data_IF_615542855844
#
_entry.id   IF_615542855844
#
_cell.length_a   1.000
_cell.length_b   1.000
_cell.length_c   1.000
_cell.angle_alpha   90.00
_cell.angle_beta   90.00
_cell.angle_gamma   90.00
#
_symmetry.space_group_name_H-M   'P 1'
#
loop_
_entity.id
_entity.type
_entity.pdbx_description
1 polymer ?
#
# COMPACT_ATOMS: atom_id res chain seq x y z
N UNK A 1 -47.59 -26.49 -10.97
CA UNK A 1 -47.27 -24.77 -11.75
C UNK A 1 -45.78 -25.22 -11.67
N UNK A 2 -45.47 -24.64 -13.11
CA UNK A 2 -44.28 -24.75 -13.81
C UNK A 2 -43.07 -23.93 -13.14
N UNK A 3 -42.12 -24.43 -12.60
CA UNK A 3 -40.60 -23.60 -12.15
C UNK A 3 -40.30 -23.74 -13.79
N UNK A 4 -40.27 -22.23 -14.08
CA UNK A 4 -39.58 -21.43 -14.91
C UNK A 4 -38.27 -21.50 -14.45
N UNK A 5 -37.20 -22.50 -15.53
CA UNK A 5 -36.14 -22.39 -15.26
C UNK A 5 -35.53 -20.75 -15.29
N UNK A 6 -34.61 -20.17 -14.15
CA UNK A 6 -34.41 -18.61 -14.36
C UNK A 6 -33.25 -18.65 -15.60
N UNK A 7 -33.08 -18.01 -16.49
CA UNK A 7 -32.21 -17.70 -17.55
C UNK A 7 -31.04 -17.62 -17.25
N UNK A 8 -29.96 -17.92 -17.79
CA UNK A 8 -28.02 -17.55 -17.52
C UNK A 8 -28.34 -16.09 -16.85
N UNK A 9 -28.74 -15.28 -17.72
CA UNK A 9 -28.32 -13.64 -17.71
C UNK A 9 -29.89 -13.35 -16.30
N UNK A 10 -31.08 -13.60 -15.84
CA UNK A 10 -31.41 -13.50 -14.62
C UNK A 10 -30.53 -13.98 -13.73
N UNK A 11 -30.21 -15.49 -13.76
CA UNK A 11 -29.10 -15.23 -12.46
C UNK A 11 -27.74 -14.42 -12.14
N UNK A 12 -27.77 -14.03 -13.11
CA UNK A 12 -26.24 -13.20 -12.93
C UNK A 12 -26.72 -11.54 -12.75
N UNK A 13 -27.87 -11.15 -13.34
CA UNK A 13 -28.47 -10.05 -12.28
C UNK A 13 -29.03 -10.22 -11.16
N UNK A 14 -29.48 -11.20 -10.37
CA UNK A 14 -29.80 -11.52 -9.32
C UNK A 14 -28.81 -11.85 -8.33
N UNK A 15 -27.32 -12.11 -8.96
CA UNK A 15 -25.97 -12.26 -7.62
C UNK A 15 -25.66 -10.85 -7.69
N UNK A 16 -25.80 -9.85 -8.81
CA UNK A 16 -25.08 -8.66 -8.77
C UNK A 16 -26.29 -7.37 -8.21
N UNK A 17 -27.54 -7.89 -7.93
CA UNK A 17 -28.17 -7.48 -6.91
C UNK A 17 -28.05 -7.66 -5.11
N UNK A 18 -27.82 -8.87 -4.99
CA UNK A 18 -27.25 -9.44 -4.00
C UNK A 18 -25.74 -8.74 -3.47
N UNK A 19 -25.09 -8.84 -4.08
CA UNK A 19 -23.63 -7.95 -4.12
C UNK A 19 -24.23 -6.35 -3.73
N UNK A 20 -24.90 -5.65 -3.81
CA UNK A 20 -25.35 -4.18 -3.74
C UNK A 20 -26.03 -4.12 -2.42
N UNK A 21 -26.87 -5.46 -2.21
CA UNK A 21 -27.50 -5.74 -0.61
C UNK A 21 -26.56 -6.00 0.48
N UNK A 22 -25.61 -6.39 0.07
CA UNK A 22 -24.44 -6.86 0.81
C UNK A 22 -23.45 -6.07 1.19
N UNK A 23 -22.86 -5.45 0.11
CA UNK A 23 -21.87 -4.06 0.31
C UNK A 23 -22.89 -2.67 0.90
N UNK A 24 -23.92 -3.02 1.38
CA UNK A 24 -24.72 -2.38 2.10
C UNK A 24 -25.16 -0.24 0.75
N UNK A 25 -25.34 -0.88 0.20
CA UNK A 25 -25.93 0.05 -1.02
C UNK A 25 -27.39 0.62 -0.63
N UNK A 26 -27.15 2.47 -0.62
CA UNK A 26 -28.46 2.91 -0.35
C UNK A 26 -29.82 2.77 -1.70
N UNK A 27 -30.23 1.56 -1.82
CA UNK A 27 -31.59 1.38 -2.71
C UNK A 27 -31.94 2.66 -2.72
N UNK A 28 -32.89 3.12 -1.77
CA UNK A 28 -34.02 4.32 -2.03
C UNK A 28 -33.65 5.01 -0.59
N UNK A 29 -33.54 6.90 -0.37
CA UNK A 29 -33.83 7.34 0.77
C UNK A 29 -35.13 6.98 1.18
N UNK A 30 -35.07 7.04 2.39
CA UNK A 30 -35.80 6.55 3.49
C UNK A 30 -36.08 7.63 4.43
N UNK A 31 -37.27 7.85 4.88
CA UNK A 31 -37.59 9.32 5.73
C UNK A 31 -36.92 8.78 7.33
N UNK A 32 -37.08 9.18 8.28
CA UNK A 32 -36.65 8.68 9.53
C UNK A 32 -37.94 7.88 9.88
N UNK A 33 -38.94 8.12 9.76
CA UNK A 33 -40.51 7.40 10.13
C UNK A 33 -40.61 6.44 9.52
N UNK A 34 -39.87 5.82 8.65
CA UNK A 34 -40.50 4.94 7.46
C UNK A 34 -39.64 3.70 7.84
N UNK A 35 -40.40 2.83 7.85
CA UNK A 35 -39.63 1.19 8.16
C UNK A 35 -38.57 1.06 7.43
N UNK A 36 -37.40 0.38 8.02
CA UNK A 36 -36.21 -0.44 7.10
C UNK A 36 -36.32 -1.06 6.03
N UNK A 37 -36.22 -0.99 5.07
CA UNK A 37 -36.65 -2.12 3.56
C UNK A 37 -36.36 -3.48 4.12
N UNK A 38 -37.17 -4.33 3.74
CA UNK A 38 -37.08 -5.83 3.91
C UNK A 38 -35.83 -6.41 2.69
N UNK A 39 -34.73 -7.16 2.63
CA UNK A 39 -34.30 -7.42 1.35
C UNK A 39 -34.96 -7.83 0.59
N UNK A 40 -36.01 -8.46 0.56
CA UNK A 40 -36.97 -8.80 -0.63
C UNK A 40 -37.59 -7.43 -1.52
N UNK A 41 -37.53 -6.51 -0.67
CA UNK A 41 -38.00 -5.03 -1.09
C UNK A 41 -36.82 -5.09 -1.50
N UNK A 42 -35.87 -4.63 -1.45
CA UNK A 42 -34.61 -4.06 -1.91
C UNK A 42 -34.53 -5.00 -3.23
N UNK A 43 -34.33 -5.89 -3.13
CA UNK A 43 -34.22 -6.42 -4.30
C UNK A 43 -35.04 -6.58 -5.58
N UNK A 44 -36.53 -6.44 -5.34
CA UNK A 44 -37.42 -5.49 -5.98
C UNK A 44 -37.02 -4.41 -6.73
N UNK A 45 -36.91 -3.36 -5.56
CA UNK A 45 -36.73 -1.74 -6.24
C UNK A 45 -35.09 -1.66 -7.10
N UNK A 46 -34.05 -3.02 -6.55
CA UNK A 46 -33.09 -3.10 -7.52
C UNK A 46 -33.58 -3.38 -8.93
N UNK A 47 -34.23 -4.45 -9.23
CA UNK A 47 -34.65 -5.06 -9.94
C UNK A 47 -35.66 -3.97 -11.29
N UNK A 48 -36.49 -3.22 -10.55
CA UNK A 48 -37.53 -2.22 -11.31
C UNK A 48 -36.20 -1.12 -11.48
N UNK A 49 -35.33 -0.40 -11.05
CA UNK A 49 -34.27 0.84 -11.28
C UNK A 49 -33.44 -0.01 -12.32
N UNK A 50 -33.04 -1.66 -12.67
CA UNK A 50 -32.12 -1.86 -13.74
C UNK A 50 -33.34 -1.94 -14.50
N UNK A 51 -34.24 -2.39 -14.89
CA UNK A 51 -34.96 -2.49 -16.39
C UNK A 51 -35.87 -1.38 -16.65
N UNK A 52 -35.57 -0.41 -15.78
CA UNK A 52 -35.92 0.77 -16.48
C UNK A 52 -34.90 1.63 -16.72
N UNK A 53 -33.72 1.84 -16.54
CA UNK A 53 -32.57 2.70 -16.68
C UNK A 53 -31.78 1.77 -16.07
N UNK A 54 -30.95 1.21 -17.37
CA UNK A 54 -29.55 0.55 -17.05
C UNK A 54 -28.48 1.32 -16.98
N UNK A 55 -28.46 2.84 -17.39
CA UNK A 55 -27.43 3.72 -17.08
C UNK A 55 -27.56 4.37 -16.34
N UNK A 56 -28.52 5.34 -15.42
CA UNK A 56 -28.88 5.30 -14.14
C UNK A 56 -28.32 4.92 -12.96
N UNK A 57 -28.73 3.26 -13.35
CA UNK A 57 -28.53 2.25 -12.43
C UNK A 57 -26.81 2.36 -12.16
N UNK A 58 -25.94 2.11 -13.28
CA UNK A 58 -24.55 1.67 -13.49
C UNK A 58 -24.09 3.44 -12.90
N UNK A 59 -24.47 4.64 -13.02
CA UNK A 59 -23.87 5.47 -12.48
C UNK A 59 -24.26 5.61 -10.79
N UNK A 60 -25.18 4.92 -10.44
CA UNK A 60 -25.31 5.13 -9.05
C UNK A 60 -24.86 3.78 -8.08
N UNK A 61 -24.91 2.86 -8.96
CA UNK A 61 -24.25 1.41 -8.13
C UNK A 61 -22.94 1.11 -8.86
N UNK A 62 -22.37 1.57 -9.57
CA UNK A 62 -21.10 1.06 -10.36
C UNK A 62 -19.98 0.48 -9.49
N UNK A 63 -19.79 1.80 -8.30
CA UNK A 63 -18.95 1.34 -7.87
C UNK A 63 -18.90 0.60 -6.63
N UNK A 64 -20.04 0.00 -6.32
CA UNK A 64 -20.19 -1.37 -5.62
C UNK A 64 -19.78 -2.46 -6.35
N UNK A 65 -20.17 -2.52 -7.55
CA UNK A 65 -20.17 -3.78 -8.36
C UNK A 65 -18.86 -4.62 -8.48
N UNK A 66 -18.89 -6.11 -8.66
CA UNK A 66 -17.59 -6.53 -8.93
C UNK A 66 -17.67 -6.37 -10.52
N UNK A 67 -16.26 -7.16 -11.14
CA UNK A 67 -15.70 -7.26 -12.44
C UNK A 67 -17.07 -8.31 -13.37
N UNK A 68 -17.01 -8.96 -12.49
CA UNK A 68 -18.19 -9.61 -13.28
C UNK A 68 -19.40 -9.15 -12.97
N UNK A 69 -19.84 -8.32 -12.89
CA UNK A 69 -21.00 -7.53 -12.51
C UNK A 69 -21.42 -6.70 -13.54
N UNK A 70 -19.97 -5.98 -14.02
CA UNK A 70 -19.79 -5.08 -14.81
C UNK A 70 -20.13 -5.56 -16.29
N UNK A 71 -20.12 -7.04 -16.65
CA UNK A 71 -20.50 -7.28 -17.81
C UNK A 71 -21.71 -7.73 -18.27
N UNK A 72 -22.67 -7.78 -16.90
CA UNK A 72 -24.11 -7.13 -17.51
C UNK A 72 -24.62 -5.96 -18.20
N UNK A 73 -23.40 -5.07 -18.07
CA UNK A 73 -23.73 -3.67 -18.93
C UNK A 73 -22.95 -3.73 -20.57
N UNK A 74 -22.44 -4.66 -20.77
CA UNK A 74 -21.11 -4.67 -22.11
C UNK A 74 -22.68 -4.53 -23.31
N UNK A 75 -23.30 -4.82 -23.07
CA UNK A 75 -24.61 -4.09 -24.23
C UNK A 75 -24.86 -2.70 -24.84
N UNK A 76 -24.41 -1.80 -23.97
CA UNK A 76 -24.94 -0.26 -24.27
C UNK A 76 -23.60 0.22 -25.12
N UNK A 77 -24.23 -0.41 -26.80
CA UNK A 77 -23.24 -0.10 -27.99
C UNK A 77 -23.88 1.40 -28.13
N UNK A 78 -24.89 2.05 -28.01
CA UNK A 78 -25.22 2.57 -28.55
C UNK A 78 -24.55 4.32 -27.91
N UNK A 79 -24.18 4.48 -26.19
CA UNK A 79 -23.85 5.00 -25.93
C UNK A 79 -22.48 5.69 -25.32
N UNK A 80 -21.94 6.68 -25.40
CA UNK A 80 -20.68 6.45 -25.59
C UNK A 80 -20.16 6.95 -24.14
N UNK A 81 -20.96 7.37 -23.32
CA UNK A 81 -20.74 8.19 -21.87
C UNK A 81 -20.86 6.62 -21.05
N UNK A 82 -22.00 5.75 -20.98
CA UNK A 82 -21.87 4.66 -20.27
C UNK A 82 -20.57 4.04 -20.71
N UNK A 83 -20.10 3.42 -22.09
CA UNK A 83 -18.58 3.38 -22.20
C UNK A 83 -17.82 3.28 -21.52
N UNK A 84 -17.67 4.83 -21.58
CA UNK A 84 -16.39 5.31 -21.13
C UNK A 84 -16.60 4.93 -19.39
N UNK A 85 -17.75 5.33 -19.14
CA UNK A 85 -17.93 5.17 -17.23
C UNK A 85 -17.69 3.66 -16.95
N UNK A 86 -18.34 2.51 -18.00
CA UNK A 86 -17.88 1.48 -17.73
C UNK A 86 -16.35 0.83 -17.49
N UNK A 87 -15.50 1.52 -18.62
CA UNK A 87 -14.30 1.45 -18.90
C UNK A 87 -13.03 1.80 -17.48
N UNK A 88 -13.56 3.01 -17.12
CA UNK A 88 -13.57 3.72 -16.14
C UNK A 88 -13.59 2.60 -14.69
N UNK A 89 -14.94 1.95 -14.79
CA UNK A 89 -15.03 1.03 -13.55
C UNK A 89 -14.33 0.03 -13.43
N UNK A 90 -14.15 -0.48 -14.57
CA UNK A 90 -13.28 -1.62 -14.68
C UNK A 90 -11.56 -1.51 -14.77
N UNK A 91 -11.40 -0.40 -15.34
CA UNK A 91 -9.56 -0.06 -14.93
C UNK A 91 -9.71 0.73 -13.11
N UNK A 92 -10.38 0.75 -12.56
CA UNK A 92 -10.63 1.03 -11.22
C UNK A 92 -10.52 -0.24 -9.73
N UNK A 93 -10.84 -0.79 -10.70
CA UNK A 93 -11.26 -3.00 -10.30
C UNK A 93 -10.25 -3.71 -11.06
N UNK A 94 -9.27 -3.49 -11.44
CA UNK A 94 -8.01 -4.17 -11.73
C UNK A 94 -7.13 -3.64 -10.47
N UNK A 95 -6.81 -5.29 -10.55
CA UNK A 95 -6.19 -5.26 -9.14
C UNK A 95 -4.53 -4.79 -9.74
N UNK A 96 -4.10 -4.77 -10.52
CA UNK A 96 -2.95 -3.86 -11.44
C UNK A 96 -2.40 -2.57 -10.89
N UNK A 97 -4.08 -2.17 -11.73
CA UNK A 97 -4.15 -0.39 -11.32
C UNK A 97 -4.24 0.31 -10.41
N UNK A 98 -4.67 -0.98 -9.17
CA UNK A 98 -5.17 -0.61 -7.97
C UNK A 98 -3.80 -0.47 -7.38
N UNK A 99 -3.06 -1.65 -7.38
CA UNK A 99 -1.61 -1.30 -6.59
C UNK A 99 -1.10 -0.20 -7.07
N UNK A 100 -1.08 0.14 -8.43
CA UNK A 100 -0.37 0.91 -8.84
C UNK A 100 -0.67 2.85 -8.21
N UNK A 101 -2.52 2.67 -8.11
CA UNK A 101 -2.70 3.62 -7.40
C UNK A 101 -2.57 4.39 -5.72
N UNK A 102 -2.15 2.86 -5.55
CA UNK A 102 -2.15 2.91 -4.14
C UNK A 102 -0.56 3.47 -3.79
N UNK A 103 0.38 2.87 -4.60
CA UNK A 103 1.65 3.08 -4.59
C UNK A 103 1.86 4.41 -5.00
N UNK A 104 1.19 5.02 -6.06
CA UNK A 104 1.34 6.59 -6.62
C UNK A 104 0.76 7.45 -5.47
N UNK A 105 -0.63 6.83 -4.46
CA UNK A 105 -0.80 7.70 -2.98
C UNK A 105 -0.22 7.98 -2.48
N UNK A 106 0.44 6.61 -1.96
CA UNK A 106 1.61 6.65 -0.55
C UNK A 106 2.84 7.35 -1.38
N UNK A 107 3.63 7.38 -2.15
CA UNK A 107 4.66 8.28 -3.17
C UNK A 107 4.33 9.36 -3.08
N UNK A 108 2.67 9.88 -2.92
CA UNK A 108 2.89 11.76 -3.46
C UNK A 108 2.68 12.05 -1.46
N UNK A 109 2.09 11.12 -0.63
CA UNK A 109 2.04 11.46 0.66
C UNK A 109 3.75 11.33 1.36
N UNK A 110 4.57 10.61 0.98
CA UNK A 110 5.70 10.29 1.47
C UNK A 110 6.42 12.29 0.82
N UNK A 111 6.47 12.15 -0.57
CA UNK A 111 7.04 13.47 -1.05
C UNK A 111 6.35 14.33 -0.21
N UNK A 112 5.01 14.90 -0.04
CA UNK A 112 4.68 15.82 0.42
C UNK A 112 4.27 16.33 2.10
N UNK A 113 4.52 15.13 2.51
CA UNK A 113 4.14 14.64 4.46
C UNK A 113 4.96 14.18 5.08
N UNK A 114 5.67 13.16 4.32
CA UNK A 114 7.05 12.67 5.03
C UNK A 114 8.25 13.49 4.90
N UNK A 115 8.49 14.13 3.77
CA UNK A 115 9.68 14.67 3.68
C UNK A 115 10.40 15.82 4.56
N UNK A 116 9.86 16.36 5.69
CA UNK A 116 10.20 17.01 6.54
C UNK A 116 10.07 16.65 8.24
N UNK A 117 9.99 15.11 7.85
CA UNK A 117 9.14 14.91 9.01
C UNK A 117 10.46 13.53 9.84
N UNK A 118 10.03 13.47 10.84
CA UNK A 118 11.30 12.55 11.72
C UNK A 118 11.15 10.98 11.05
N UNK A 119 10.17 10.62 10.17
CA UNK A 119 10.16 9.38 9.80
C UNK A 119 11.17 8.32 9.25
N UNK A 120 11.94 9.32 8.31
CA UNK A 120 13.41 8.95 7.77
C UNK A 120 14.55 9.20 8.33
N UNK A 121 14.82 9.29 9.69
CA UNK A 121 15.33 10.09 10.83
C UNK A 121 16.24 8.50 10.95
N UNK A 122 17.30 8.34 10.97
CA UNK A 122 18.17 7.16 11.67
C UNK A 122 17.57 6.52 12.89
N UNK A 123 17.32 6.87 14.07
CA UNK A 123 16.89 6.55 15.01
C UNK A 123 15.08 5.50 14.45
N UNK A 124 14.50 6.50 13.80
CA UNK A 124 13.04 5.32 13.56
C UNK A 124 13.47 4.23 12.61
N UNK A 125 14.05 4.75 11.37
CA UNK A 125 14.49 3.71 10.49
C UNK A 125 15.53 2.94 11.60
N UNK A 126 16.19 2.22 12.64
CA UNK A 126 16.63 1.50 13.51
C UNK A 126 15.48 0.85 14.12
N UNK A 127 14.88 1.62 14.46
CA UNK A 127 13.57 1.04 15.49
C UNK A 127 12.77 0.06 14.40
N UNK A 128 12.34 0.52 13.37
CA UNK A 128 11.81 -0.36 12.55
C UNK A 128 12.06 -1.32 11.74
N UNK A 129 13.58 -1.24 10.97
CA UNK A 129 14.09 -2.09 10.67
C UNK A 129 15.33 -2.75 11.11
N UNK A 130 15.73 -3.30 12.21
CA UNK A 130 16.80 -3.10 12.90
C UNK A 130 18.12 -3.75 12.44
N UNK A 131 17.87 -4.97 11.07
CA UNK A 131 18.58 -5.67 10.87
C UNK A 131 19.34 -5.28 9.70
N UNK A 132 18.47 -4.26 8.94
CA UNK A 132 18.69 -3.52 7.58
C UNK A 132 19.93 -2.39 8.01
N UNK A 133 19.44 -1.74 8.98
CA UNK A 133 20.15 -0.44 9.61
C UNK A 133 21.73 -1.12 9.93
N UNK A 134 21.69 -2.41 10.75
CA UNK A 134 23.36 -2.90 10.83
C UNK A 134 24.02 -2.83 9.41
N UNK A 135 22.93 -3.78 8.60
CA UNK A 135 24.16 -4.21 7.41
C UNK A 135 24.05 -2.43 6.74
N UNK A 136 23.89 -1.90 6.22
CA UNK A 136 23.82 -0.48 5.52
C UNK A 136 24.29 0.87 6.41
N UNK A 137 24.00 0.92 7.80
CA UNK A 137 24.63 2.15 8.32
C UNK A 137 25.58 1.48 9.22
N UNK A 138 25.22 0.54 9.96
CA UNK A 138 26.51 0.04 11.34
C UNK A 138 27.68 -0.47 10.72
N UNK A 139 27.61 -1.05 9.57
CA UNK A 139 28.96 -1.77 9.23
C UNK A 139 30.13 -0.88 8.39
N UNK A 140 29.23 0.46 7.82
CA UNK A 140 30.21 1.25 7.67
C UNK A 140 30.83 2.16 8.56
N UNK A 141 30.33 2.15 10.17
CA UNK A 141 30.80 2.47 10.85
C UNK A 141 32.39 2.28 11.49
N UNK A 142 33.37 3.25 11.74
CA UNK A 142 34.62 3.16 12.14
C UNK A 142 34.78 2.90 13.45
N UNK A 143 35.89 2.52 14.10
CA UNK A 143 35.86 1.82 15.53
C UNK A 143 35.56 2.82 16.14
N UNK A 144 36.41 3.80 16.00
CA UNK A 144 36.59 4.73 16.48
C UNK A 144 35.15 5.81 16.72
N UNK A 145 34.37 5.89 15.11
CA UNK A 145 32.97 6.60 15.49
C UNK A 145 32.56 5.90 16.97
N UNK A 146 32.12 4.36 16.64
CA UNK A 146 31.70 3.83 17.40
C UNK A 146 31.81 3.67 19.09
N UNK A 147 33.53 4.26 19.68
CA UNK A 147 33.55 4.44 20.58
C UNK A 147 33.38 5.78 21.08
N UNK A 148 32.90 6.76 20.17
CA UNK A 148 32.67 8.23 20.67
C UNK A 148 31.45 8.13 21.24
N UNK A 149 30.48 6.92 19.95
CA UNK A 149 29.04 7.51 20.13
C UNK A 149 28.88 6.07 22.04
N UNK A 150 29.47 5.29 21.75
CA UNK A 150 29.38 4.68 23.28
C UNK A 150 29.44 5.91 24.46
N UNK A 151 30.70 6.90 24.54
CA UNK A 151 31.06 7.45 25.28
C UNK A 151 30.01 8.88 25.71
N UNK A 152 29.54 9.19 24.02
CA UNK A 152 28.29 10.07 24.36
C UNK A 152 27.10 9.64 25.13
N UNK A 153 26.71 8.17 25.04
CA UNK A 153 25.73 7.76 25.42
C UNK A 153 25.92 7.59 27.35
N UNK A 154 27.07 6.86 27.44
CA UNK A 154 27.37 6.96 28.64
C UNK A 154 27.35 8.20 29.43
N UNK A 155 27.85 9.14 28.64
CA UNK A 155 28.03 10.85 29.39
C UNK A 155 26.53 11.45 29.21
N UNK A 156 25.84 10.97 28.38
CA UNK A 156 23.90 11.58 28.66
C UNK A 156 23.21 10.82 29.58
N UNK A 157 23.41 9.13 29.47
CA UNK A 157 22.49 8.70 29.64
C UNK A 157 22.25 8.23 31.75
N UNK A 158 21.58 8.31 32.39
CA UNK A 158 21.54 7.95 33.52
C UNK A 158 21.33 6.28 34.00
N UNK A 159 21.71 5.94 35.01
CA UNK A 159 22.17 4.61 35.85
C UNK A 159 20.95 3.83 35.06
N UNK A 160 19.87 4.08 35.36
CA UNK A 160 18.49 3.53 34.55
C UNK A 160 17.98 3.25 33.31
N UNK A 161 18.57 4.38 32.99
CA UNK A 161 18.47 5.02 31.47
C UNK A 161 19.37 3.40 30.69
N UNK A 162 20.65 3.52 31.60
CA UNK A 162 21.61 2.00 30.75
C UNK A 162 21.07 0.94 30.82
N UNK A 163 20.46 0.71 32.03
CA UNK A 163 19.70 -1.07 32.09
C UNK A 163 18.32 -0.81 31.21
N UNK A 164 17.60 -0.02 31.08
CA UNK A 164 16.41 -0.03 30.39
C UNK A 164 17.08 -0.25 28.70
N UNK A 165 18.00 0.53 28.20
CA UNK A 165 18.77 0.08 26.91
C UNK A 165 19.77 -0.57 26.45
N UNK A 166 20.46 -1.91 27.66
CA UNK A 166 20.78 -3.26 28.12
C UNK A 166 19.55 -4.08 27.31
N UNK A 167 18.17 -3.56 28.21
CA UNK A 167 16.66 -4.74 27.96
C UNK A 167 16.47 -4.01 26.32
N UNK A 168 16.15 -2.94 25.90
CA UNK A 168 15.87 -2.39 24.05
C UNK A 168 17.04 -3.53 23.47
N UNK A 169 18.72 -3.16 23.77
CA UNK A 169 19.45 -3.35 22.73
C UNK A 169 19.60 -5.61 22.67
N UNK A 170 19.10 -5.99 24.14
CA UNK A 170 18.82 -7.31 23.51
C UNK A 170 17.58 -7.49 22.64
N UNK A 171 16.19 -6.71 22.39
CA UNK A 171 15.34 -6.89 22.35
C UNK A 171 15.53 -6.69 20.58
N UNK A 172 16.08 -5.72 20.53
CA UNK A 172 16.75 -4.93 19.06
C UNK A 172 17.66 -6.03 18.26
N UNK A 173 18.69 -7.03 19.45
CA UNK A 173 19.27 -8.33 18.53
C UNK A 173 18.45 -9.44 18.11
N UNK A 174 17.31 -9.80 18.93
CA UNK A 174 16.83 -10.83 18.66
C UNK A 174 15.44 -10.53 17.56
N UNK A 175 15.31 -9.10 17.52
CA UNK A 175 14.73 -8.71 16.23
C UNK A 175 15.46 -8.95 15.00
N UNK A 176 16.97 -8.61 15.19
CA UNK A 176 17.88 -8.85 13.91
C UNK A 176 17.77 -9.71 13.47
N UNK A 177 18.04 -10.97 14.37
CA UNK A 177 18.49 -12.52 14.19
C UNK A 177 16.55 -13.01 13.40
N UNK A 178 15.69 -12.73 13.62
CA UNK A 178 14.24 -12.62 13.24
C UNK A 178 14.62 -12.79 11.82
N UNK A 179 14.76 -10.71 11.61
CA UNK A 179 14.79 -10.52 10.47
C UNK A 179 15.80 -11.04 9.38
N UNK A 180 16.89 -11.52 9.89
CA UNK A 180 18.20 -12.03 9.44
C UNK A 180 17.49 -13.66 8.81
N UNK A 181 17.48 -14.36 9.87
CA UNK A 181 16.46 -15.75 8.83
C UNK A 181 15.09 -15.22 8.15
N UNK A 182 14.55 -14.63 8.20
CA UNK A 182 13.31 -14.10 7.19
C UNK A 182 13.96 -13.80 6.07
N UNK A 183 15.54 -13.10 6.07
CA UNK A 183 15.62 -13.27 4.41
C UNK A 183 15.93 -14.10 4.17
N UNK A 184 16.90 -15.17 4.74
CA UNK A 184 17.48 -16.06 4.68
C UNK A 184 16.56 -17.43 3.98
N UNK A 185 15.79 -17.43 4.62
CA UNK A 185 14.49 -17.80 3.99
C UNK A 185 14.03 -17.64 2.72
N UNK A 186 13.66 -16.33 2.75
CA UNK A 186 13.45 -15.80 1.38
C UNK A 186 14.46 -15.90 0.19
N UNK A 187 15.93 -15.83 0.49
CA UNK A 187 16.76 -16.28 -0.52
C UNK A 187 16.48 -17.54 -1.03
N UNK A 188 16.98 -18.46 0.10
CA UNK A 188 16.60 -19.58 -0.36
C UNK A 188 15.15 -20.18 -1.39
N UNK A 189 13.91 -20.01 -0.95
CA UNK A 189 12.81 -19.67 -2.02
C UNK A 189 12.66 -19.00 -3.27
N UNK A 190 13.77 -18.19 -3.26
CA UNK A 190 13.60 -17.29 -4.87
C UNK A 190 14.99 -18.64 -5.30
N UNK A 191 16.03 -19.06 -5.10
CA UNK A 191 17.22 -20.01 -5.54
C UNK A 191 16.25 -21.15 -6.30
N UNK A 192 15.55 -21.06 -6.47
CA UNK A 192 14.36 -21.97 -7.17
C UNK A 192 14.18 -21.84 -8.24
N UNK A 193 14.20 -20.38 -8.78
CA UNK A 193 13.99 -19.54 -10.41
C UNK A 193 15.21 -18.79 -10.61
N UNK A 194 15.65 -19.72 -11.58
CA UNK A 194 16.77 -18.66 -12.05
C UNK A 194 18.58 -18.71 -11.05
N UNK A 195 19.68 -19.14 -12.04
CA UNK A 195 21.02 -18.97 -11.77
C UNK A 195 21.20 -17.33 -11.43
N UNK A 196 21.41 -16.41 -10.97
CA UNK A 196 22.08 -15.31 -10.97
C UNK A 196 23.20 -15.40 -9.67
N UNK A 197 24.54 -15.71 -9.93
CA UNK A 197 25.69 -15.70 -8.82
C UNK A 197 26.35 -14.38 -8.70
N UNK A 198 25.11 -13.02 -8.46
CA UNK A 198 25.72 -12.12 -8.63
C UNK A 198 25.46 -11.49 -6.87
N UNK A 199 24.73 -12.02 -5.97
CA UNK A 199 24.56 -11.32 -4.43
C UNK A 199 25.50 -11.54 -3.70
N UNK A 200 26.09 -12.28 -3.90
CA UNK A 200 27.68 -13.01 -2.63
C UNK A 200 28.77 -12.16 -2.77
N UNK A 201 28.31 -10.70 -3.07
CA UNK A 201 29.62 -9.61 -2.93
C UNK A 201 29.36 -8.65 -1.50
N UNK A 202 28.50 -9.09 -0.66
CA UNK A 202 28.60 -8.00 0.52
C UNK A 202 28.77 -8.51 1.61
N UNK A 203 29.92 -9.48 1.73
CA UNK A 203 30.68 -9.98 3.31
C UNK A 203 31.76 -9.79 2.77
N UNK A 204 32.47 -8.69 3.37
CA UNK A 204 34.04 -8.29 3.83
C UNK A 204 33.87 -6.81 3.92
N UNK A 205 33.51 -6.00 4.26
CA UNK A 205 33.84 -4.76 4.79
C UNK A 205 35.05 -4.42 5.47
N UNK A 206 36.45 -3.87 4.94
CA UNK A 206 37.41 -3.99 6.24
C UNK A 206 36.91 -2.58 6.96
N UNK A 207 36.63 -2.27 7.68
CA UNK A 207 36.19 -1.15 8.51
C UNK A 207 37.12 -0.46 8.96
N UNK A 208 38.38 -0.60 8.34
CA UNK A 208 39.78 0.20 9.11
C UNK A 208 40.15 1.18 7.95
N UNK A 209 39.17 0.91 6.82
CA UNK A 209 39.08 1.99 5.43
C UNK A 209 38.30 2.27 4.70
N UNK A 210 36.86 2.48 5.33
CA UNK A 210 35.56 2.80 4.88
C UNK A 210 35.85 4.15 4.07
N UNK A 211 35.62 4.63 3.22
CA UNK A 211 35.99 5.86 2.52
C UNK A 211 34.29 6.71 3.03
N UNK A 212 34.36 7.90 3.15
CA UNK A 212 33.18 8.96 3.38
C UNK A 212 31.96 8.44 2.01
N UNK A 213 32.67 8.66 0.85
CA UNK A 213 31.91 8.40 -0.42
C UNK A 213 31.05 6.67 -0.27
N UNK A 214 31.99 5.72 0.54
CA UNK A 214 31.30 4.15 0.41
C UNK A 214 29.91 4.76 2.15
N UNK A 215 30.09 5.21 2.56
CA UNK A 215 28.85 5.33 3.77
C UNK A 215 28.06 6.45 3.31
N UNK A 216 28.09 7.42 2.76
CA UNK A 216 26.84 8.10 1.66
C UNK A 216 26.39 7.23 1.01
N UNK A 217 26.86 6.60 0.05
CA UNK A 217 26.60 5.20 -1.14
C UNK A 217 25.44 4.42 -0.61
N UNK A 218 26.23 3.81 0.52
CA UNK A 218 25.18 2.69 1.36
C UNK A 218 24.03 3.39 2.40
N UNK A 219 23.92 4.71 2.78
CA UNK A 219 23.04 5.40 3.62
C UNK A 219 22.34 5.83 2.09
N UNK A 220 22.42 6.33 1.11
CA UNK A 220 21.48 6.45 -0.54
C UNK A 220 20.41 5.38 -0.56
N UNK A 221 20.72 3.98 -0.48
CA UNK A 221 20.44 2.56 -0.61
C UNK A 221 19.73 2.27 0.08
N UNK A 222 20.22 2.47 1.83
CA UNK A 222 19.32 2.85 2.53
C UNK A 222 17.73 2.82 2.65
N UNK A 223 18.27 4.20 2.58
CA UNK A 223 17.15 5.37 2.31
C UNK A 223 15.86 4.78 1.36
N UNK A 224 16.70 4.42 0.44
CA UNK A 224 15.74 3.96 -0.99
C UNK A 224 14.91 2.72 -0.72
N UNK A 225 15.61 1.94 -0.10
CA UNK A 225 15.35 0.39 0.94
C UNK A 225 13.62 1.07 1.72
N UNK A 226 14.25 1.44 2.15
CA UNK A 226 13.08 2.57 3.64
C UNK A 226 11.97 3.00 2.69
N UNK A 227 12.00 3.66 1.78
CA UNK A 227 11.05 4.30 0.81
C UNK A 227 10.06 2.84 0.44
N UNK A 228 10.80 2.27 -0.49
CA UNK A 228 10.43 1.20 -1.08
C UNK A 228 9.09 0.16 -0.13
N UNK A 229 10.33 0.10 0.96
CA UNK A 229 9.35 -0.89 1.99
C UNK A 229 8.33 -0.04 2.67
N UNK A 230 8.21 1.44 2.58
CA UNK A 230 6.51 2.50 2.81
C UNK A 230 5.93 2.49 1.43
N UNK A 231 6.38 2.55 0.35
CA UNK A 231 5.59 2.58 -0.80
C UNK A 231 4.89 0.75 -0.85
N UNK A 232 5.54 -0.08 -0.30
CA UNK A 232 5.18 -1.89 -0.59
C UNK A 232 3.80 -2.00 0.84
N UNK A 233 4.10 -0.85 1.57
CA UNK A 233 2.68 -1.09 2.85
C UNK A 233 3.38 -2.08 3.73
N UNK A 234 4.87 -2.21 4.02
CA UNK A 234 5.52 -3.21 4.90
C UNK A 234 5.44 -2.62 6.03
N UNK A 235 5.34 -1.29 6.47
CA UNK A 235 5.88 -0.27 7.75
C UNK A 235 4.10 -0.23 8.40
N UNK A 236 2.95 -1.62 8.32
CA UNK A 236 1.76 -1.09 8.84
C UNK A 236 2.01 -1.10 10.04
N UNK A 237 2.87 -1.71 10.71
CA UNK A 237 2.58 -1.67 12.75
C UNK A 237 3.43 0.04 13.31
N UNK A 238 4.20 0.64 11.75
CA UNK A 238 4.14 2.17 13.04
C UNK A 238 3.58 3.07 11.68
N UNK A 239 3.34 3.31 10.95
CA UNK A 239 2.14 3.86 10.30
C UNK A 239 0.76 3.06 9.65
N UNK A 240 -0.12 4.21 9.76
CA UNK A 240 -1.68 3.93 9.50
C UNK A 240 -1.89 3.94 7.98
N UNK A 241 -1.64 3.24 7.44
CA UNK A 241 -1.86 3.11 5.44
C UNK A 241 -3.22 3.75 4.92
N UNK A 242 -4.58 3.40 6.42
CA UNK A 242 -6.08 3.90 5.83
C UNK A 242 -5.72 5.53 5.81
N UNK A 243 -5.24 6.36 6.14
CA UNK A 243 -5.40 7.44 5.51
C UNK A 243 -4.43 7.87 4.45
N UNK A 244 -4.06 7.24 3.45
CA UNK A 244 -3.61 7.53 2.37
C UNK A 244 -4.48 6.56 1.40
N UNK A 245 -4.06 5.22 1.74
CA UNK A 245 -4.60 4.36 0.30
C UNK A 245 -5.82 4.68 0.25
N UNK A 246 -7.31 5.25 0.97
CA UNK A 246 -8.13 6.02 -0.09
C UNK A 246 -8.36 7.06 0.14
N UNK A 247 -7.01 7.80 0.03
CA UNK A 247 -7.54 9.24 0.46
C UNK A 247 -7.14 9.58 -1.51
N UNK A 248 -8.35 9.90 -2.10
CA UNK A 248 -8.22 10.30 -3.28
C UNK A 248 -7.42 12.15 -3.70
N UNK A 249 -6.74 12.32 -2.72
CA UNK A 249 -6.43 13.70 -2.73
C UNK A 249 -4.94 13.81 -2.64
N UNK A 250 -4.21 12.39 -2.78
CA UNK A 250 -2.85 11.85 -3.33
C UNK A 250 -3.21 11.16 -4.76
N UNK A 251 -4.11 11.27 -5.71
CA UNK A 251 -4.08 10.83 -6.65
C UNK A 251 -3.98 11.84 -7.43
N UNK A 252 -3.23 12.77 -7.42
CA UNK A 252 -3.02 13.95 -8.53
C UNK A 252 -1.57 13.99 -8.70
N UNK A 253 -1.53 13.74 -10.49
CA UNK A 253 0.02 13.67 -10.39
C UNK A 253 0.12 14.98 -11.04
N UNK A 254 -0.51 15.76 -11.40
CA UNK A 254 -0.68 16.58 -12.50
C UNK A 254 -0.08 18.57 -12.34
N UNK A 255 0.09 19.00 -11.09
CA UNK A 255 0.92 19.72 -11.16
C UNK A 255 2.77 20.09 -11.29
N UNK A 256 3.26 18.88 -10.81
CA UNK A 256 4.82 18.78 -11.36
C UNK A 256 5.82 19.14 -12.78
N UNK A 257 4.79 17.78 -13.51
CA UNK A 257 5.17 17.62 -15.01
C UNK A 257 5.24 18.51 -15.73
N UNK A 258 3.95 19.59 -15.30
CA UNK A 258 3.67 21.06 -16.53
C UNK A 258 4.35 22.03 -15.90
N UNK A 259 4.62 21.93 -14.20
CA UNK A 259 5.42 23.26 -14.07
C UNK A 259 7.24 23.11 -14.71
N UNK A 260 7.74 22.28 -14.83
CA UNK A 260 8.67 21.52 -15.59
C UNK A 260 8.92 22.05 -17.10
N UNK A 261 7.82 21.48 -17.82
CA UNK A 261 7.77 22.14 -19.18
C UNK A 261 7.44 23.82 -19.76
N UNK A 262 7.22 24.46 -18.37
CA UNK A 262 7.18 25.78 -17.82
C UNK A 262 8.55 26.30 -18.16
N UNK A 263 9.96 25.79 -17.17
CA UNK A 263 10.98 26.35 -17.49
C UNK A 263 12.04 26.18 -18.08
N UNK A 264 11.26 25.26 -19.36
CA UNK A 264 12.33 25.09 -20.46
C UNK A 264 12.17 25.58 -21.75
N UNK A 265 11.56 26.55 -21.44
CA UNK A 265 11.61 27.76 -22.70
C UNK A 265 12.02 28.76 -22.38
#
# INVERSE_FOLDING_TARGET
>A
MTNKEETPNEVKNNRMFDHIITTGGIVKSQQKDEADLTQDEKLSLLRLQFFQNKESFLYKFGTLLTLDDLDNFNGFKENSDCNYYLGKLKQNLDPKQIDSKIKNRRYNYLKQKLKNTSYFSDEEMKNRCPFLYQQYIEQYKTEEERLKEKENDLAKNSLAQFLLGTIDNKIHQARCKIEEEAMEEQEEEEEDEDDDAELQKYMECDQTKVSEDEKERSREEFISLMKERFLSGQDKEFFDYQKVDSNELYDDIYDQDLEDSYFDD
#
